data_IF_424363237725
#
_entry.id   IF_424363237725
#
_cell.length_a   1.000
_cell.length_b   1.000
_cell.length_c   1.000
_cell.angle_alpha   90.00
_cell.angle_beta   90.00
_cell.angle_gamma   90.00
#
_symmetry.space_group_name_H-M   'P 1'
#
loop_
_entity.id
_entity.type
_entity.pdbx_description
1 polymer ?
#
# COMPACT_ATOMS: atom_id res chain seq x y z
N UNK A 1 -13.33 9.70 13.16
CA UNK A 1 -12.81 10.23 11.95
C UNK A 1 -13.88 9.56 10.80
N UNK A 2 -14.23 10.41 10.01
CA UNK A 2 -15.69 9.97 8.77
C UNK A 2 -14.09 9.24 7.80
N UNK A 3 -14.59 8.83 6.35
CA UNK A 3 -13.40 8.46 5.44
C UNK A 3 -13.50 9.66 4.57
N UNK A 4 -14.29 10.41 4.37
CA UNK A 4 -14.02 12.03 3.70
C UNK A 4 -13.05 12.84 4.79
N UNK A 5 -12.77 12.83 5.61
CA UNK A 5 -11.52 13.78 6.66
C UNK A 5 -10.42 12.88 6.45
N UNK A 6 -10.70 11.67 6.17
CA UNK A 6 -9.18 10.83 5.59
C UNK A 6 -8.65 11.28 4.60
N UNK A 7 -9.77 11.28 3.36
CA UNK A 7 -9.30 11.82 1.92
C UNK A 7 -9.16 12.90 2.01
N UNK A 8 -9.67 13.88 3.08
CA UNK A 8 -8.56 14.98 2.67
C UNK A 8 -7.54 15.13 3.28
N UNK A 9 -7.11 14.75 4.14
CA UNK A 9 -5.57 14.01 5.06
C UNK A 9 -4.99 13.60 3.78
N UNK A 10 -5.25 12.32 2.97
CA UNK A 10 -4.19 12.14 2.12
C UNK A 10 -4.44 13.06 0.90
N UNK A 11 -5.40 13.91 0.59
CA UNK A 11 -4.95 15.02 -0.75
C UNK A 11 -3.67 16.38 0.06
N UNK A 12 -3.82 15.85 1.11
CA UNK A 12 -2.76 17.11 1.85
C UNK A 12 -1.58 16.29 1.72
N UNK A 13 -1.30 15.38 2.31
CA UNK A 13 -0.31 14.47 2.09
C UNK A 13 0.60 14.70 0.84
N UNK A 14 -0.24 14.06 -0.13
CA UNK A 14 0.55 14.06 -1.66
C UNK A 14 0.34 15.34 -2.25
N UNK A 15 0.12 16.26 -1.45
CA UNK A 15 0.85 17.67 -2.61
C UNK A 15 2.15 17.72 -3.16
N UNK A 16 3.05 17.27 -2.49
CA UNK A 16 4.55 17.75 -2.98
C UNK A 16 4.20 16.85 -4.27
N UNK A 17 3.92 15.52 -4.69
CA UNK A 17 3.80 15.24 -5.81
C UNK A 17 3.46 15.86 -6.84
N UNK A 18 2.03 17.23 -6.85
CA UNK A 18 1.73 17.74 -7.69
C UNK A 18 0.48 17.42 -8.19
N UNK A 19 -0.20 18.57 -9.24
CA UNK A 19 -0.99 18.56 -9.06
C UNK A 19 -1.83 17.17 -10.12
N UNK A 20 -1.10 17.13 -11.28
CA UNK A 20 -1.49 16.05 -12.12
C UNK A 20 -1.84 14.75 -11.32
N UNK A 21 -0.78 13.84 -10.04
CA UNK A 21 -1.13 13.43 -9.12
C UNK A 21 -2.24 13.41 -8.52
N UNK A 22 -2.91 14.53 -7.88
CA UNK A 22 -3.63 15.06 -7.20
C UNK A 22 -4.74 14.78 -7.53
N UNK A 23 -4.60 14.95 -9.35
CA UNK A 23 -6.01 14.55 -9.78
C UNK A 23 -6.47 13.35 -10.04
N UNK A 24 -5.31 12.04 -10.42
CA UNK A 24 -6.00 11.21 -10.11
C UNK A 24 -5.76 10.28 -8.97
N UNK A 25 -5.50 11.29 -7.58
CA UNK A 25 -6.08 10.69 -6.72
C UNK A 25 -7.31 11.17 -6.51
N UNK A 26 -7.87 12.13 -6.80
CA UNK A 26 -9.32 12.54 -6.51
C UNK A 26 -10.25 11.73 -7.67
N UNK A 27 -9.67 10.87 -9.18
CA UNK A 27 -10.04 10.93 -9.80
C UNK A 27 -10.50 9.58 -9.29
N UNK A 28 -9.65 8.64 -8.33
CA UNK A 28 -9.98 7.72 -7.84
C UNK A 28 -11.04 7.26 -6.39
N UNK A 29 -10.83 8.52 -6.07
CA UNK A 29 -11.54 8.55 -4.65
C UNK A 29 -13.00 8.96 -5.12
N UNK A 30 -13.38 9.65 -6.00
CA UNK A 30 -14.78 9.83 -6.98
C UNK A 30 -15.70 9.43 -7.62
N UNK A 31 -14.50 8.14 -8.46
CA UNK A 31 -15.42 7.38 -9.66
C UNK A 31 -15.16 5.99 -8.69
N UNK A 32 -15.35 5.48 -7.75
CA UNK A 32 -15.57 4.34 -7.24
C UNK A 32 -14.87 3.10 -7.39
N UNK A 33 -13.42 3.90 -7.50
CA UNK A 33 -12.14 3.17 -7.50
C UNK A 33 -12.20 1.94 -6.17
N UNK A 34 -12.51 2.75 -5.13
CA UNK A 34 -12.65 2.09 -3.76
C UNK A 34 -13.72 1.14 -2.94
N UNK A 35 -13.37 0.07 -2.87
CA UNK A 35 -14.68 -0.90 -2.29
C UNK A 35 -14.39 -0.76 -0.55
N UNK A 36 -14.92 0.48 0.04
CA UNK A 36 -13.91 0.83 1.43
C UNK A 36 -14.80 -0.28 2.19
N UNK A 37 -16.09 -0.49 2.54
CA UNK A 37 -16.14 -0.99 3.98
C UNK A 37 -16.53 -2.92 4.00
N UNK A 38 -15.89 -3.25 5.36
CA UNK A 38 -16.31 -4.99 5.19
C UNK A 38 -17.93 -4.90 4.92
N UNK A 39 -18.19 -6.02 4.43
CA UNK A 39 -19.14 -7.18 3.86
C UNK A 39 -19.00 -8.41 4.32
N UNK A 40 -20.16 -9.16 4.11
CA UNK A 40 -20.36 -10.48 4.93
C UNK A 40 -19.73 -11.30 3.42
N UNK A 41 -18.80 -12.07 3.77
CA UNK A 41 -18.46 -13.19 2.58
C UNK A 41 -16.70 -12.31 2.25
N UNK A 42 -16.67 -11.50 2.14
CA UNK A 42 -15.43 -10.13 1.94
C UNK A 42 -14.14 -10.86 2.22
N UNK A 43 -13.03 -10.38 2.05
CA UNK A 43 -12.04 -11.55 2.60
C UNK A 43 -10.86 -10.22 3.22
N UNK A 44 -10.50 -10.54 4.59
CA UNK A 44 -9.86 -9.83 5.07
C UNK A 44 -8.50 -9.05 4.25
N UNK A 45 -7.98 -7.96 4.85
CA UNK A 45 -6.74 -7.40 3.99
C UNK A 45 -7.32 -5.84 3.29
N UNK A 46 -6.63 -5.90 2.42
CA UNK A 46 -6.65 -5.00 1.33
C UNK A 46 -5.87 -5.38 0.34
N UNK A 47 -5.90 -4.48 -1.43
CA UNK A 47 -5.17 -4.52 -2.36
C UNK A 47 -5.84 -3.82 -3.50
N UNK A 48 -5.24 -3.70 -4.42
CA UNK A 48 -5.24 -3.11 -5.78
C UNK A 48 -5.15 -3.54 -6.45
N UNK A 49 -6.22 -3.90 -7.55
CA UNK A 49 -5.85 -4.53 -8.64
C UNK A 49 -6.54 -3.71 -10.18
N UNK A 50 -5.64 -4.24 -11.13
CA UNK A 50 -6.48 -3.39 -12.24
C UNK A 50 -5.83 -3.93 -13.49
N UNK A 51 -6.07 -3.52 -14.74
CA UNK A 51 -5.47 -4.10 -15.86
C UNK A 51 -5.56 -3.31 -17.02
N UNK A 52 -5.10 -3.64 -18.12
CA UNK A 52 -5.39 -2.64 -19.43
C UNK A 52 -6.89 -2.15 -20.19
N UNK A 53 -6.56 -1.15 -20.31
CA UNK A 53 -8.04 -0.60 -20.70
C UNK A 53 -9.12 -0.15 -19.25
N UNK A 54 -8.71 -0.74 -18.07
CA UNK A 54 -9.97 -0.71 -17.04
C UNK A 54 -9.58 0.16 -16.02
N UNK A 55 -10.20 0.73 -15.30
CA UNK A 55 -9.73 1.67 -14.08
C UNK A 55 -9.14 0.74 -13.09
N UNK A 56 -8.62 0.78 -12.12
CA UNK A 56 -8.07 0.07 -11.25
C UNK A 56 -9.04 0.18 -9.99
N UNK A 57 -9.10 -0.93 -9.30
CA UNK A 57 -9.90 -0.91 -8.57
C UNK A 57 -8.81 -1.57 -7.07
N UNK A 58 -9.58 -0.84 -5.99
CA UNK A 58 -8.77 -0.91 -4.54
C UNK A 58 -10.15 -1.89 -3.48
N UNK A 59 -9.86 -2.85 -2.72
CA UNK A 59 -10.54 -3.43 -1.95
C UNK A 59 -9.94 -3.20 -0.57
N UNK A 60 -10.69 -3.20 0.60
CA UNK A 60 -10.43 -2.49 1.86
C UNK A 60 -11.40 -2.98 2.24
N UNK A 61 -11.41 -2.88 3.87
CA UNK A 61 -12.10 -3.52 5.23
C UNK A 61 -11.71 -2.26 6.16
N UNK A 62 -12.51 -0.83 5.78
CA UNK A 62 -12.28 0.12 6.45
C UNK A 62 -13.05 0.20 8.15
N UNK A 63 -11.98 0.43 8.99
CA UNK A 63 -12.50 0.27 10.40
C UNK A 63 -12.52 1.50 10.92
N UNK A 64 -11.64 2.53 10.73
CA UNK A 64 -11.77 3.83 11.11
C UNK A 64 -10.53 4.18 11.74
N UNK A 65 -9.44 3.26 11.93
CA UNK A 65 -7.93 3.37 12.21
C UNK A 65 -7.34 4.09 11.52
N UNK A 66 -6.39 4.13 11.91
CA UNK A 66 -4.99 5.22 11.06
C UNK A 66 -4.57 4.06 10.37
N UNK A 67 -4.34 2.97 10.44
CA UNK A 67 -3.66 2.20 9.27
C UNK A 67 -4.96 1.72 8.34
N UNK A 68 -6.13 2.31 8.56
CA UNK A 68 -6.85 2.08 7.50
C UNK A 68 -6.24 3.45 6.64
N UNK A 69 -5.84 4.70 7.04
CA UNK A 69 -5.46 5.68 5.81
C UNK A 69 -4.34 5.39 5.42
N UNK A 70 -3.07 5.12 6.22
CA UNK A 70 -1.91 4.23 5.77
C UNK A 70 -2.57 3.06 4.61
N UNK A 71 -3.30 2.08 4.86
CA UNK A 71 -3.58 1.45 3.76
C UNK A 71 -4.43 1.63 2.72
N UNK A 72 -5.30 3.03 2.51
CA UNK A 72 -5.63 3.66 1.91
C UNK A 72 -4.66 4.52 0.84
N UNK A 73 -4.15 5.12 1.37
CA UNK A 73 -2.88 5.66 0.70
C UNK A 73 -1.70 4.82 -0.25
N UNK A 74 -2.12 3.30 0.24
CA UNK A 74 -0.50 2.57 0.22
C UNK A 74 -1.33 1.99 -1.30
N UNK A 75 -2.76 1.55 -1.00
CA UNK A 75 -3.05 1.02 -2.68
C UNK A 75 -4.00 1.72 -3.33
N UNK A 76 -3.90 3.50 -2.93
CA UNK A 76 -4.03 4.33 -4.21
C UNK A 76 -2.42 4.38 -4.98
N UNK A 77 -1.58 4.27 -4.49
CA UNK A 77 0.26 3.84 -5.24
C UNK A 77 0.01 3.66 -6.18
N UNK A 78 0.17 1.49 -5.75
CA UNK A 78 -0.56 0.54 -6.37
C UNK A 78 -1.36 1.24 -7.57
N UNK A 79 -3.11 1.81 -7.53
CA UNK A 79 -3.71 2.05 -8.79
C UNK A 79 -3.31 3.08 -9.35
N UNK A 80 -2.65 4.08 -8.93
CA UNK A 80 -1.94 5.27 -10.01
C UNK A 80 -0.69 4.66 -10.59
N UNK A 81 0.03 4.13 -10.34
CA UNK A 81 1.06 2.91 -10.99
C UNK A 81 0.86 2.69 -11.69
N UNK A 82 -0.17 1.57 -11.51
CA UNK A 82 -0.93 0.63 -12.59
C UNK A 82 -1.82 1.49 -13.76
N UNK A 83 -2.67 2.94 -13.45
CA UNK A 83 -3.60 3.17 -13.87
C UNK A 83 -2.28 3.88 -14.85
N UNK A 84 -1.18 4.68 -14.81
CA UNK A 84 -0.04 5.11 -15.74
C UNK A 84 0.69 4.39 -16.46
N UNK A 85 0.68 3.37 -15.60
CA UNK A 85 1.50 2.17 -16.93
C UNK A 85 0.71 1.83 -18.19
N UNK A 86 -0.68 1.65 -17.94
CA UNK A 86 -1.48 1.06 -19.12
C UNK A 86 -1.63 2.08 -19.66
N UNK A 87 -1.90 3.27 -19.29
CA UNK A 87 -1.95 4.64 -20.12
C UNK A 87 -1.08 4.85 -21.46
N UNK A 88 0.68 4.46 -20.26
CA UNK A 88 1.62 5.30 -21.19
C UNK A 88 2.43 4.08 -21.64
N UNK A 89 2.10 2.71 -21.79
CA UNK A 89 2.66 1.45 -22.20
C UNK A 89 1.84 0.61 -23.12
N UNK A 90 2.46 -0.05 -24.36
CA UNK A 90 1.54 -1.08 -24.78
C UNK A 90 1.11 -2.09 -23.62
N UNK A 91 -0.33 -3.19 -24.07
CA UNK A 91 -0.76 -4.00 -23.16
C UNK A 91 0.50 -5.19 -22.43
N UNK A 92 1.01 -5.67 -23.75
CA UNK A 92 2.27 -6.29 -23.77
C UNK A 92 3.09 -6.24 -22.67
N UNK A 93 3.29 -4.69 -22.42
CA UNK A 93 4.45 -3.77 -21.17
C UNK A 93 3.83 -3.04 -19.85
N UNK A 94 2.50 -3.22 -19.98
CA UNK A 94 1.53 -2.67 -19.17
C UNK A 94 1.71 -2.94 -17.15
N UNK A 95 2.33 -3.83 -17.46
CA UNK A 95 2.46 -4.46 -15.94
C UNK A 95 3.59 -4.95 -15.75
N UNK A 96 4.16 -4.33 -14.71
CA UNK A 96 5.58 -3.79 -13.85
C UNK A 96 6.01 -5.06 -13.09
N UNK A 97 7.17 -4.94 -13.11
CA UNK A 97 7.65 -6.31 -12.04
C UNK A 97 7.60 -6.01 -10.51
N UNK A 98 7.43 -6.74 -9.86
CA UNK A 98 7.11 -6.60 -8.46
C UNK A 98 8.33 -6.05 -7.57
N UNK A 99 9.43 -5.67 -8.23
CA UNK A 99 10.51 -5.52 -7.49
C UNK A 99 10.04 -3.49 -7.22
N UNK A 100 9.56 -2.82 -8.37
CA UNK A 100 9.13 -1.21 -8.33
C UNK A 100 8.03 -1.48 -8.32
N UNK A 101 7.09 -1.95 -7.07
CA UNK A 101 5.21 -2.54 -7.57
C UNK A 101 5.53 -1.08 -5.83
N UNK A 102 6.01 -1.70 -5.03
CA UNK A 102 6.14 -1.31 -3.81
C UNK A 102 6.86 0.45 -3.58
N UNK A 103 7.46 0.84 -4.76
CA UNK A 103 8.33 2.30 -4.75
C UNK A 103 6.83 2.86 -4.67
N UNK A 104 6.04 3.20 -5.29
CA UNK A 104 4.96 4.10 -5.67
C UNK A 104 4.20 3.89 -4.42
N UNK A 105 3.71 3.05 -3.79
CA UNK A 105 2.92 2.75 -2.25
C UNK A 105 3.75 3.16 -1.27
N UNK A 106 5.10 2.97 -1.14
CA UNK A 106 5.61 3.46 -0.05
C UNK A 106 6.19 4.85 0.21
N UNK A 107 6.30 5.40 -0.67
CA UNK A 107 6.87 6.86 -1.12
C UNK A 107 5.57 7.45 -0.62
N UNK A 108 4.29 6.95 -1.19
CA UNK A 108 2.68 7.93 -0.56
C UNK A 108 2.57 7.58 0.68
N UNK A 109 2.78 6.60 1.33
CA UNK A 109 3.11 6.02 3.20
C UNK A 109 3.91 7.38 3.31
N UNK A 110 5.36 7.32 2.90
CA UNK A 110 6.76 8.48 3.84
C UNK A 110 6.34 9.77 3.55
N UNK A 111 5.41 10.22 2.87
CA UNK A 111 4.59 11.69 2.49
C UNK A 111 3.33 11.31 3.76
N UNK A 112 2.98 10.87 3.95
CA UNK A 112 1.83 10.58 4.52
C UNK A 112 2.52 10.59 6.13
N UNK A 113 3.54 9.89 6.70
CA UNK A 113 4.02 9.89 8.07
C UNK A 113 4.52 11.43 8.02
N UNK A 114 5.59 11.79 7.11
CA UNK A 114 5.87 13.34 7.16
C UNK A 114 5.03 14.04 7.44
N UNK A 115 3.64 13.89 6.66
CA UNK A 115 2.45 15.06 6.96
C UNK A 115 1.67 15.22 8.34
N UNK A 116 1.88 13.43 9.10
CA UNK A 116 1.40 13.60 10.72
C UNK A 116 2.19 13.89 11.46
N UNK A 117 4.03 13.71 10.99
CA UNK A 117 4.94 14.29 12.24
C UNK A 117 4.96 15.67 12.18
N UNK A 118 4.65 16.70 11.34
CA UNK A 118 4.71 17.92 11.01
C UNK A 118 3.47 18.75 11.61
N UNK A 119 2.47 17.73 11.85
CA UNK A 119 0.82 18.36 12.27
C UNK A 119 0.66 17.80 13.70
N UNK A 120 1.07 17.10 14.07
CA UNK A 120 1.50 16.46 15.56
C UNK A 120 0.89 17.42 16.39
N UNK A 121 -0.29 17.23 17.26
CA UNK A 121 -0.17 17.86 18.32
C UNK A 121 0.76 18.26 19.46
N UNK A 122 1.36 17.09 20.18
CA UNK A 122 1.83 16.97 21.36
C UNK A 122 2.87 16.11 21.30
N UNK A 123 3.78 15.85 21.60
CA UNK A 123 4.96 14.98 21.81
C UNK A 123 4.14 13.27 21.96
N UNK A 124 3.29 13.21 23.06
CA UNK A 124 2.55 11.66 22.65
C UNK A 124 2.44 11.41 20.73
N UNK A 125 1.63 12.08 20.23
CA UNK A 125 1.31 12.23 18.90
C UNK A 125 2.19 12.12 17.99
N UNK A 126 3.38 12.80 18.45
CA UNK A 126 4.81 12.70 17.65
C UNK A 126 5.16 10.97 17.98
N UNK A 127 5.30 10.72 18.63
CA UNK A 127 6.01 9.41 19.29
C UNK A 127 4.98 8.32 18.72
N UNK A 128 3.78 8.21 18.87
CA UNK A 128 2.67 7.41 18.31
C UNK A 128 3.20 6.85 16.50
N UNK A 129 3.35 8.42 15.92
CA UNK A 129 3.60 8.04 14.40
C UNK A 129 5.42 7.80 14.13
N UNK A 130 6.05 8.01 15.27
CA UNK A 130 7.03 7.63 15.04
C UNK A 130 7.12 6.12 15.31
N UNK A 131 6.43 5.67 16.40
CA UNK A 131 6.22 3.84 16.77
C UNK A 131 5.85 3.63 15.46
N UNK A 132 4.84 4.16 14.67
CA UNK A 132 3.97 3.50 13.63
C UNK A 132 5.26 3.15 12.57
N UNK A 133 5.60 4.36 12.45
CA UNK A 133 6.96 4.35 11.41
C UNK A 133 7.98 3.42 11.45
N UNK A 134 8.77 2.83 12.64
CA UNK A 134 9.32 2.03 12.84
C UNK A 134 8.77 0.82 13.10
N UNK A 135 7.87 0.76 13.54
CA UNK A 135 6.62 -0.62 12.62
C UNK A 135 6.78 -1.21 11.52
N UNK A 136 6.62 0.10 10.68
CA UNK A 136 6.71 -0.25 8.58
C UNK A 136 7.75 -0.70 8.84
N UNK A 137 9.48 -0.37 8.99
CA UNK A 137 10.77 -0.83 8.74
C UNK A 137 10.67 -2.91 9.52
N UNK A 138 10.29 -2.78 10.55
CA UNK A 138 9.94 -3.79 11.17
C UNK A 138 9.33 -4.80 10.43
N UNK A 139 8.45 -4.73 9.82
CA UNK A 139 7.00 -5.56 9.21
C UNK A 139 7.35 -5.72 7.78
N UNK A 140 8.12 -4.67 6.99
CA UNK A 140 8.48 -4.53 5.40
C UNK A 140 10.14 -4.98 5.32
N UNK A 141 10.67 -4.40 6.30
CA UNK A 141 12.22 -4.77 6.23
C UNK A 141 12.48 -6.00 6.64
N UNK A 142 12.83 -6.12 7.71
CA UNK A 142 13.27 -7.51 8.71
C UNK A 142 12.16 -8.23 8.55
N UNK A 143 10.94 -8.51 8.14
CA UNK A 143 10.09 -9.96 8.37
C UNK A 143 9.74 -10.11 7.12
N UNK A 144 10.23 -9.23 5.82
CA UNK A 144 10.54 -9.83 4.63
C UNK A 144 11.72 -10.60 4.42
N UNK A 145 12.65 -10.13 4.81
CA UNK A 145 14.25 -10.56 4.87
C UNK A 145 13.64 -12.31 5.20
N UNK A 146 13.42 -12.33 6.66
CA UNK A 146 12.99 -13.44 7.34
C UNK A 146 12.36 -14.97 6.34
N UNK A 147 11.08 -14.39 5.57
CA UNK A 147 10.58 -15.21 4.90
C UNK A 147 11.52 -15.25 3.52
N UNK A 148 12.01 -14.73 2.89
CA UNK A 148 13.13 -15.03 2.07
C UNK A 148 14.32 -15.83 2.02
N UNK A 149 14.94 -16.10 3.60
CA UNK A 149 15.75 -16.80 3.86
C UNK A 149 15.23 -17.84 4.02
N UNK A 150 13.60 -17.74 4.66
CA UNK A 150 12.83 -19.17 4.80
C UNK A 150 13.02 -19.78 3.40
N UNK A 151 12.29 -19.73 2.35
CA UNK A 151 11.70 -19.77 1.34
C UNK A 151 13.70 -20.07 0.63
N UNK A 152 14.66 -19.95 0.52
CA UNK A 152 15.67 -19.99 0.10
C UNK A 152 15.99 -21.12 0.72
N UNK A 153 15.87 -21.35 2.50
CA UNK A 153 16.46 -22.87 2.91
C UNK A 153 15.40 -23.65 2.28
N UNK A 154 14.35 -23.54 2.66
CA UNK A 154 12.90 -24.61 1.91
C UNK A 154 13.63 -25.03 0.62
N UNK A 155 14.17 -24.18 -0.08
CA UNK A 155 14.66 -24.13 -1.85
C UNK A 155 15.37 -25.27 -1.79
N UNK A 156 16.65 -25.11 -1.21
CA UNK A 156 18.16 -25.65 -1.13
C UNK A 156 17.84 -27.18 -0.36
N UNK A 157 16.83 -27.57 0.60
CA UNK A 157 17.11 -28.33 1.33
C UNK A 157 15.76 -29.85 0.28
N UNK A 158 14.50 -29.07 -0.73
CA UNK A 158 14.07 -29.55 -1.60
C UNK A 158 15.01 -30.33 -2.76
N UNK A 159 15.75 -29.24 -2.98
CA UNK A 159 16.78 -29.44 -4.35
C UNK A 159 17.68 -30.99 -3.58
N UNK A 160 18.61 -30.49 -2.48
CA UNK A 160 18.88 -31.81 -1.96
C UNK A 160 17.93 -33.35 -1.74
N UNK A 161 16.96 -33.42 -1.92
CA UNK A 161 15.89 -34.24 -2.25
C UNK A 161 15.32 -34.62 -0.27
N UNK A 162 15.80 -33.46 0.03
CA UNK A 162 15.36 -33.68 1.89
C UNK A 162 13.53 -33.37 1.71
N UNK A 163 13.17 -34.24 2.72
CA UNK A 163 11.74 -34.22 3.06
C UNK A 163 11.45 -32.86 3.74
N UNK A 164 10.50 -32.15 4.00
CA UNK A 164 10.36 -31.02 4.63
C UNK A 164 9.67 -30.93 5.71
N UNK A 165 9.96 -31.47 6.99
CA UNK A 165 9.19 -31.42 7.99
C UNK A 165 8.70 -30.64 9.04
N UNK A 166 7.85 -30.50 9.71
CA UNK A 166 7.83 -28.92 11.08
C UNK A 166 9.71 -29.45 12.01
N UNK A 167 10.28 -30.32 11.85
CA UNK A 167 11.27 -30.77 12.45
C UNK A 167 12.50 -30.21 11.78
N UNK A 168 12.27 -29.82 10.91
CA UNK A 168 13.73 -29.43 9.63
C UNK A 168 14.22 -28.52 9.16
#
# INVERSE_FOLDING_TARGET
MCIRDRCEIILEALKPLGEDYLSLVRKGLSERWVDVYETPGKRSGAYSAGGFGMHPVILMNFQGKLDDVFTLIHEMGHSIHTYLSCENQPSCYSDYVIFVAEVASTCNEALLTHYFLEHAKNERERAYFLNHFLEQFRATLYRQTMFAEFELKVSELTAQGAGITADA
#
